data_IF_363516630221
#
_entry.id   IF_363516630221
#
_cell.length_a   1.000
_cell.length_b   1.000
_cell.length_c   1.000
_cell.angle_alpha   90.00
_cell.angle_beta   90.00
_cell.angle_gamma   90.00
#
_symmetry.space_group_name_H-M   'P 1'
#
loop_
_entity.id
_entity.type
_entity.pdbx_description
1 polymer ?
#
# COMPACT_ATOMS: atom_id res chain seq x y z
N UNK A 1 33.79 11.15 19.37
CA UNK A 1 33.34 11.45 21.04
C UNK A 1 34.70 10.65 21.57
N UNK A 2 35.28 9.43 21.42
CA UNK A 2 35.66 8.31 22.31
C UNK A 2 35.00 7.89 23.69
N UNK A 3 34.00 8.38 23.71
CA UNK A 3 33.26 8.01 25.23
C UNK A 3 33.08 6.93 25.51
N UNK A 4 34.36 6.47 26.07
CA UNK A 4 34.53 5.13 26.88
C UNK A 4 33.89 5.63 28.36
N UNK A 5 33.12 5.89 28.64
CA UNK A 5 32.24 5.82 29.78
C UNK A 5 30.95 5.66 29.07
N UNK A 6 30.49 5.78 27.81
CA UNK A 6 29.30 5.21 27.38
C UNK A 6 28.61 3.66 28.24
N UNK A 7 27.59 3.65 28.82
CA UNK A 7 26.92 2.56 29.27
C UNK A 7 27.23 1.49 28.73
N UNK A 8 27.25 1.07 27.30
CA UNK A 8 27.32 0.21 26.00
C UNK A 8 29.26 -0.38 26.57
N UNK A 9 29.54 0.93 26.44
CA UNK A 9 31.41 0.69 26.82
C UNK A 9 31.38 0.00 27.94
N UNK A 10 31.28 0.66 29.16
CA UNK A 10 30.70 -0.49 30.27
C UNK A 10 30.35 -1.73 30.29
N UNK A 11 29.26 -1.80 29.90
CA UNK A 11 28.31 -3.65 29.95
C UNK A 11 30.14 -4.57 29.23
N UNK A 12 31.07 -3.86 27.61
CA UNK A 12 31.70 -4.64 27.07
C UNK A 12 32.79 -4.85 28.06
N UNK A 13 33.06 -4.18 29.03
CA UNK A 13 34.36 -4.43 29.84
C UNK A 13 33.78 -5.74 30.93
N UNK A 14 32.59 -5.36 31.49
CA UNK A 14 32.27 -6.08 32.29
C UNK A 14 31.86 -7.82 32.03
N UNK A 15 31.75 -8.24 30.58
CA UNK A 15 31.23 -8.78 29.63
C UNK A 15 30.77 -9.22 29.09
N UNK A 16 30.96 -10.83 27.88
CA UNK A 16 30.60 -11.05 26.46
C UNK A 16 29.16 -10.91 25.88
N UNK A 17 28.47 -10.62 26.57
CA UNK A 17 26.76 -10.29 26.72
C UNK A 17 26.59 -9.99 25.34
N UNK A 18 26.83 -8.90 24.73
CA UNK A 18 26.84 -8.28 23.73
C UNK A 18 27.04 -8.91 22.36
N UNK A 19 28.71 -9.35 22.45
CA UNK A 19 28.89 -10.40 20.90
C UNK A 19 27.96 -12.35 21.21
N UNK A 20 27.61 -12.41 22.23
CA UNK A 20 27.14 -13.72 22.15
C UNK A 20 25.36 -13.18 21.59
N UNK A 21 24.69 -12.27 22.37
CA UNK A 21 23.38 -11.78 21.64
C UNK A 21 23.95 -11.86 20.08
N UNK A 22 24.67 -10.79 19.64
CA UNK A 22 24.61 -10.57 18.32
C UNK A 22 24.88 -11.91 17.13
N UNK A 23 26.17 -12.93 17.53
CA UNK A 23 26.52 -13.91 16.72
C UNK A 23 24.95 -15.30 17.11
N UNK A 24 24.47 -15.15 18.48
CA UNK A 24 23.42 -15.99 18.24
C UNK A 24 21.91 -15.77 17.70
N UNK A 25 21.96 -14.02 17.80
CA UNK A 25 20.34 -13.93 16.97
C UNK A 25 21.01 -13.96 15.53
N UNK A 26 21.89 -14.13 14.79
CA UNK A 26 22.35 -14.00 13.39
C UNK A 26 22.06 -15.65 12.77
N UNK A 27 23.02 -16.29 14.05
CA UNK A 27 23.32 -17.55 13.83
C UNK A 27 21.88 -18.19 13.70
N UNK A 28 20.84 -17.91 14.60
CA UNK A 28 19.25 -18.59 14.33
C UNK A 28 18.61 -17.91 12.98
N UNK A 29 18.94 -16.98 12.80
CA UNK A 29 18.32 -16.37 11.41
C UNK A 29 18.92 -16.81 10.46
N UNK A 30 20.03 -17.44 10.04
CA UNK A 30 20.86 -18.09 9.24
C UNK A 30 20.54 -19.79 8.97
N UNK A 31 19.32 -19.69 10.51
CA UNK A 31 18.73 -21.32 10.11
C UNK A 31 17.21 -21.00 9.86
N UNK A 32 16.92 -19.90 9.56
CA UNK A 32 15.19 -19.86 9.31
C UNK A 32 15.84 -19.83 7.89
N UNK A 33 14.22 -20.35 7.21
CA UNK A 33 14.23 -20.87 6.07
C UNK A 33 13.89 -19.26 5.26
N UNK A 34 14.58 -19.22 4.11
CA UNK A 34 14.44 -17.99 3.08
C UNK A 34 15.81 -17.26 4.09
N UNK A 35 16.48 -17.06 4.61
CA UNK A 35 17.54 -16.47 5.52
C UNK A 35 19.24 -17.27 5.74
N UNK A 36 19.19 -18.31 4.32
CA UNK A 36 20.65 -19.34 4.59
C UNK A 36 21.86 -18.68 4.25
N UNK A 37 21.54 -17.58 3.52
CA UNK A 37 23.07 -16.62 2.76
C UNK A 37 23.14 -15.77 4.31
N UNK A 38 22.82 -15.78 5.39
CA UNK A 38 23.05 -15.20 6.47
C UNK A 38 24.38 -15.90 6.94
N UNK A 39 24.70 -17.58 6.64
CA UNK A 39 25.42 -18.41 7.50
C UNK A 39 26.58 -18.17 7.20
N UNK A 40 26.88 -17.19 5.74
CA UNK A 40 28.50 -16.63 5.92
C UNK A 40 28.59 -15.49 6.96
N UNK A 41 28.07 -14.82 7.06
CA UNK A 41 28.22 -13.45 7.94
C UNK A 41 27.97 -14.09 9.55
N UNK A 42 27.40 -15.26 9.65
CA UNK A 42 27.53 -15.54 11.11
C UNK A 42 28.57 -16.37 11.37
N UNK A 43 29.45 -17.05 10.40
CA UNK A 43 30.38 -17.29 10.44
C UNK A 43 31.61 -16.97 10.74
N UNK A 44 31.69 -15.33 9.81
CA UNK A 44 32.30 -14.55 10.31
C UNK A 44 32.35 -13.77 11.36
N UNK A 45 31.39 -13.42 11.50
CA UNK A 45 31.15 -12.69 13.41
C UNK A 45 31.30 -13.84 14.43
N UNK A 46 31.27 -14.94 14.58
CA UNK A 46 31.75 -15.96 15.23
C UNK A 46 33.23 -15.69 15.41
N UNK A 47 33.91 -16.09 14.35
CA UNK A 47 34.99 -15.87 14.09
C UNK A 47 35.69 -14.48 15.08
N UNK A 48 35.44 -13.73 14.47
CA UNK A 48 35.68 -12.34 14.92
C UNK A 48 35.75 -11.99 16.29
N UNK A 49 33.93 -12.54 16.92
CA UNK A 49 34.02 -12.43 18.19
C UNK A 49 34.98 -13.53 19.41
N UNK A 50 34.94 -14.37 18.70
CA UNK A 50 36.26 -15.56 19.28
C UNK A 50 37.33 -15.08 19.33
N UNK A 51 38.07 -14.36 18.29
CA UNK A 51 39.64 -14.14 18.39
C UNK A 51 39.39 -12.50 19.40
N UNK A 52 38.52 -11.60 19.59
CA UNK A 52 38.38 -11.37 20.41
C UNK A 52 37.61 -11.25 22.08
N UNK A 53 37.39 -12.27 21.88
CA UNK A 53 37.46 -12.79 23.65
C UNK A 53 38.70 -12.81 23.90
N UNK A 54 39.80 -12.89 23.25
CA UNK A 54 40.95 -13.39 24.18
C UNK A 54 41.89 -11.97 24.69
N UNK A 55 41.25 -10.73 24.43
CA UNK A 55 42.10 -10.08 24.48
C UNK A 55 41.39 -9.17 25.81
N UNK A 56 42.08 -8.29 26.51
CA UNK A 56 41.58 -7.81 27.50
C UNK A 56 40.77 -6.76 27.81
N UNK A 57 39.93 -7.00 28.51
CA UNK A 57 38.16 -6.39 28.41
C UNK A 57 38.41 -5.13 28.47
N UNK A 58 38.68 -4.31 29.03
CA UNK A 58 39.33 -2.69 28.73
C UNK A 58 39.69 -2.32 27.16
N UNK A 59 40.35 -3.13 26.19
CA UNK A 59 40.41 -3.00 24.74
C UNK A 59 39.01 -3.25 24.22
N UNK A 60 38.05 -4.47 24.89
CA UNK A 60 36.69 -5.35 24.14
C UNK A 60 35.66 -3.84 23.14
N UNK A 61 35.37 -2.85 24.19
CA UNK A 61 35.10 -1.37 23.38
C UNK A 61 35.76 -1.09 21.92
N UNK A 62 36.61 -1.09 22.22
CA UNK A 62 37.36 -0.71 20.67
C UNK A 62 37.25 -1.46 19.50
N UNK A 63 37.60 -3.06 19.85
CA UNK A 63 37.43 -4.13 19.14
C UNK A 63 36.10 -4.55 18.54
N UNK A 64 35.14 -4.45 19.28
CA UNK A 64 33.71 -4.69 18.90
C UNK A 64 33.02 -4.12 18.13
N UNK A 65 33.49 -2.19 18.59
CA UNK A 65 32.95 -1.39 17.41
C UNK A 65 33.70 -1.22 16.05
N UNK A 66 34.97 -1.74 15.48
CA UNK A 66 35.29 -2.33 14.71
C UNK A 66 35.12 -3.08 13.73
N UNK A 67 34.65 -4.47 14.77
CA UNK A 67 34.09 -5.83 14.33
C UNK A 67 32.64 -5.09 13.36
N UNK A 68 31.86 -4.34 14.11
CA UNK A 68 30.69 -4.45 13.68
C UNK A 68 30.29 -3.18 12.70
N UNK A 69 31.25 -2.51 13.15
CA UNK A 69 31.26 -1.13 11.95
C UNK A 69 32.02 -1.78 10.46
N UNK A 70 32.57 -2.41 10.60
CA UNK A 70 33.18 -3.18 9.09
C UNK A 70 32.21 -4.34 8.73
N UNK A 71 31.30 -5.43 9.75
CA UNK A 71 30.14 -6.26 9.61
C UNK A 71 29.00 -4.51 8.83
N UNK A 72 28.59 -4.03 8.98
CA UNK A 72 27.68 -2.65 8.86
C UNK A 72 27.80 -2.11 7.52
N UNK A 73 28.93 -2.06 7.49
CA UNK A 73 29.90 -1.65 6.19
C UNK A 73 29.21 -2.28 4.75
N UNK A 74 30.08 -3.60 5.35
CA UNK A 74 30.00 -4.68 4.21
C UNK A 74 27.95 -5.05 3.92
N UNK A 75 27.39 -5.21 5.15
CA UNK A 75 26.00 -5.29 4.42
C UNK A 75 25.39 -4.21 3.86
N UNK A 76 25.51 -3.06 4.10
CA UNK A 76 24.89 -1.74 3.66
C UNK A 76 25.57 -1.45 1.97
N UNK A 77 26.98 -1.56 1.70
CA UNK A 77 27.54 -1.74 0.96
C UNK A 77 27.00 -2.88 -0.18
N UNK A 78 26.54 -4.28 0.13
CA UNK A 78 25.85 -5.09 -0.85
C UNK A 78 24.87 -4.94 -0.38
N UNK A 79 23.53 -4.54 0.42
CA UNK A 79 22.90 -4.03 -0.23
C UNK A 79 22.10 -2.80 -1.08
N UNK A 80 23.42 -1.60 -1.23
CA UNK A 80 22.92 -1.15 -2.43
C UNK A 80 23.72 -1.17 -3.93
N UNK A 81 24.67 -2.38 -3.78
CA UNK A 81 25.13 -2.94 -5.10
C UNK A 81 24.00 -3.63 -5.68
N UNK A 82 22.78 -4.49 -4.92
CA UNK A 82 22.02 -5.32 -5.02
C UNK A 82 20.89 -3.95 -5.67
N UNK A 83 20.78 -3.44 -5.26
CA UNK A 83 19.94 -2.32 -6.12
C UNK A 83 19.68 -1.25 -7.39
N UNK A 84 21.56 -1.88 -7.80
CA UNK A 84 21.55 -1.31 -9.28
C UNK A 84 22.25 0.14 -9.13
N UNK A 85 23.33 0.53 -9.99
CA UNK A 85 24.24 1.23 -10.51
C UNK A 85 23.09 3.11 -9.81
N UNK A 86 22.17 2.87 -10.17
CA UNK A 86 21.63 4.27 -9.92
C UNK A 86 21.29 4.65 -8.21
N UNK A 87 21.12 3.40 -7.27
CA UNK A 87 21.15 3.77 -6.01
C UNK A 87 22.63 3.65 -5.44
N UNK A 88 23.33 2.46 -6.20
CA UNK A 88 25.07 2.38 -5.34
C UNK A 88 25.86 4.05 -5.66
N UNK A 89 25.39 4.56 -6.81
CA UNK A 89 26.61 5.45 -7.13
C UNK A 89 25.66 7.20 -6.34
N UNK A 90 24.48 6.91 -5.98
CA UNK A 90 23.62 7.71 -5.71
C UNK A 90 24.16 8.73 -4.18
N UNK A 91 24.02 9.82 -4.23
CA UNK A 91 23.90 10.77 -2.89
C UNK A 91 24.00 10.30 -1.81
N UNK A 92 24.25 10.40 -0.47
CA UNK A 92 24.06 9.55 0.30
C UNK A 92 22.39 9.41 1.14
N UNK A 93 22.07 10.48 0.78
CA UNK A 93 20.57 10.23 1.65
C UNK A 93 19.63 9.51 0.59
N UNK A 94 19.75 9.40 -0.87
CA UNK A 94 18.98 8.69 -1.52
C UNK A 94 19.37 7.01 -1.20
N UNK A 95 20.81 7.13 -0.43
CA UNK A 95 20.83 5.51 -0.65
C UNK A 95 20.60 5.42 1.08
N UNK A 96 20.36 6.16 2.00
CA UNK A 96 19.66 5.89 3.05
C UNK A 96 18.17 6.15 2.89
N UNK A 97 17.60 6.30 1.95
CA UNK A 97 15.84 6.00 1.76
C UNK A 97 16.21 4.87 1.00
N UNK A 98 16.78 4.38 0.07
CA UNK A 98 16.81 3.56 0.01
C UNK A 98 16.96 1.85 0.91
N UNK A 99 17.80 2.34 1.76
CA UNK A 99 17.61 1.27 2.94
C UNK A 99 16.48 1.30 3.70
N UNK A 100 16.00 2.29 3.98
CA UNK A 100 14.22 1.63 4.21
C UNK A 100 13.83 0.44 3.56
N UNK A 101 13.36 0.41 2.39
CA UNK A 101 13.39 -1.17 1.75
C UNK A 101 13.29 -2.05 2.34
N UNK A 102 15.34 -2.49 2.77
CA UNK A 102 15.38 -3.22 3.51
C UNK A 102 15.16 -3.16 5.10
N UNK A 103 14.77 -2.28 5.77
CA UNK A 103 13.89 -1.88 6.57
C UNK A 103 12.34 -2.72 7.09
N UNK A 104 11.92 -2.34 6.17
CA UNK A 104 10.09 -2.69 6.04
C UNK A 104 10.22 -4.07 5.59
N UNK A 105 10.87 -4.50 4.40
CA UNK A 105 10.62 -5.65 3.98
C UNK A 105 11.52 -7.27 4.59
N UNK A 106 10.53 -7.52 5.44
CA UNK A 106 11.69 -9.60 5.46
C UNK A 106 10.09 -10.26 5.76
N UNK A 107 11.02 -11.47 6.48
CA UNK A 107 10.15 -12.81 6.72
C UNK A 107 9.35 -12.33 8.28
N UNK A 108 8.63 -12.93 8.78
CA UNK A 108 7.99 -12.55 9.80
C UNK A 108 7.29 -13.73 10.07
N UNK A 109 7.11 -14.30 11.60
CA UNK A 109 6.92 -15.39 11.72
C UNK A 109 4.71 -15.61 11.91
N UNK A 110 4.42 -14.46 12.08
CA UNK A 110 2.90 -13.81 12.92
C UNK A 110 2.13 -13.49 11.40
N UNK A 111 2.74 -13.36 9.83
CA UNK A 111 2.24 -12.24 9.24
C UNK A 111 3.22 -12.98 7.72
N UNK A 112 2.09 -12.67 6.78
CA UNK A 112 2.45 -12.94 5.37
C UNK A 112 1.85 -12.32 4.18
N UNK A 113 1.87 -12.44 3.39
CA UNK A 113 0.98 -12.02 2.16
C UNK A 113 0.03 -13.35 1.48
N UNK A 114 0.80 -14.50 2.15
CA UNK A 114 -0.56 -15.26 1.55
C UNK A 114 -1.13 -16.42 2.90
N UNK A 115 -1.78 -16.97 3.12
CA UNK A 115 -2.46 -17.77 4.19
C UNK A 115 -1.02 -19.12 4.52
N UNK A 116 -1.08 -19.45 3.61
CA UNK A 116 0.06 -20.60 3.55
C UNK A 116 1.20 -20.60 3.55
N UNK A 117 1.60 -19.31 2.51
CA UNK A 117 3.26 -19.58 2.05
C UNK A 117 3.79 -17.93 2.86
N UNK A 118 5.10 -18.68 2.99
CA UNK A 118 5.69 -17.35 4.05
C UNK A 118 6.70 -16.85 2.80
N UNK A 119 6.37 -15.66 2.53
CA UNK A 119 7.42 -14.47 1.72
C UNK A 119 7.53 -13.48 2.29
N UNK A 120 8.57 -12.72 2.49
CA UNK A 120 9.22 -11.95 2.64
C UNK A 120 7.84 -10.80 2.30
N UNK A 121 7.07 -9.69 3.14
CA UNK A 121 6.50 -9.04 3.14
C UNK A 121 6.70 -7.21 3.91
N UNK A 122 6.38 -6.18 2.99
CA UNK A 122 6.24 -5.47 3.38
C UNK A 122 5.74 -4.98 4.62
N UNK A 123 5.99 -4.12 5.42
CA UNK A 123 5.70 -3.55 6.98
C UNK A 123 4.86 -1.96 6.42
N UNK A 124 4.11 -1.65 6.90
CA UNK A 124 3.60 0.22 7.03
C UNK A 124 4.53 0.56 8.11
N UNK A 125 5.49 0.08 8.74
CA UNK A 125 6.31 1.29 9.40
C UNK A 125 6.50 0.28 11.02
N UNK A 126 7.98 0.53 11.38
CA UNK A 126 8.38 0.23 12.49
C UNK A 126 8.23 1.05 13.54
N UNK A 127 8.05 0.44 14.93
CA UNK A 127 7.65 -1.13 15.45
C UNK A 127 6.25 -1.76 15.27
N UNK A 128 5.16 -0.25 15.12
CA UNK A 128 3.40 -0.52 15.03
C UNK A 128 3.35 -1.45 14.70
N UNK A 129 3.40 -1.15 13.32
CA UNK A 129 2.77 -1.82 11.86
C UNK A 129 3.81 -3.40 10.95
N UNK A 130 4.46 -3.95 12.08
CA UNK A 130 5.59 -4.73 11.81
C UNK A 130 4.96 -6.23 11.93
N UNK A 131 4.54 -6.55 12.99
CA UNK A 131 3.38 -8.20 12.92
C UNK A 131 1.85 -8.16 12.95
N UNK A 132 1.99 -9.41 12.97
CA UNK A 132 0.29 -10.18 12.78
C UNK A 132 -0.22 -9.52 11.39
N UNK A 133 -1.81 -9.13 11.99
CA UNK A 133 -2.65 -8.43 10.94
C UNK A 133 -2.36 -7.58 10.64
N UNK A 134 -1.74 -6.24 11.47
CA UNK A 134 -1.15 -4.62 11.44
C UNK A 134 0.43 -4.74 10.88
N UNK A 135 0.75 -6.12 9.98
CA UNK A 135 1.69 -5.69 9.13
C UNK A 135 1.40 -5.14 8.07
N UNK A 136 0.60 -5.89 7.32
CA UNK A 136 0.24 -5.72 5.59
C UNK A 136 -0.76 -4.80 4.90
N UNK A 137 -1.01 -3.20 4.89
CA UNK A 137 -1.69 -2.72 4.42
C UNK A 137 -1.98 -2.21 2.70
N UNK A 138 -3.04 -2.50 2.75
CA UNK A 138 -2.79 -2.39 0.77
C UNK A 138 -2.74 -0.92 0.30
N UNK A 139 -3.16 -0.24 0.81
CA UNK A 139 -3.02 1.49 0.60
C UNK A 139 -1.30 1.55 0.80
N UNK A 140 -0.76 1.28 2.08
CA UNK A 140 0.28 1.58 2.32
C UNK A 140 1.39 1.11 1.33
N UNK A 141 1.02 -0.16 1.11
CA UNK A 141 1.88 -1.64 0.11
C UNK A 141 1.76 -0.33 -1.01
N UNK A 142 0.81 -0.10 -2.16
CA UNK A 142 0.68 0.46 -3.30
C UNK A 142 1.16 1.63 -3.14
N UNK A 143 1.24 2.43 -2.44
CA UNK A 143 1.98 3.83 -2.82
C UNK A 143 3.25 3.62 -2.03
N UNK A 144 3.48 2.58 -1.32
CA UNK A 144 5.20 2.52 -1.38
C UNK A 144 6.17 1.97 -2.17
N UNK A 145 5.12 0.65 -3.04
CA UNK A 145 5.95 -0.12 -3.87
C UNK A 145 7.12 0.79 -4.96
N UNK A 146 6.27 1.82 -5.20
CA UNK A 146 7.00 2.98 -6.65
C UNK A 146 8.66 3.44 -5.94
N UNK A 147 8.38 3.70 -4.34
CA UNK A 147 9.55 4.14 -4.29
C UNK A 147 10.84 2.97 -3.28
N UNK A 148 10.02 2.02 -2.86
CA UNK A 148 10.76 1.39 -1.83
C UNK A 148 10.99 -0.32 -2.91
N UNK A 149 10.37 -0.41 -3.64
CA UNK A 149 10.41 -1.26 -4.53
C UNK A 149 11.23 -1.02 -6.52
N UNK A 150 10.35 -0.62 -7.32
CA UNK A 150 11.04 -0.14 -8.28
C UNK A 150 11.69 1.12 -8.50
N UNK A 151 12.21 1.67 -7.46
CA UNK A 151 13.23 2.48 -7.50
C UNK A 151 14.47 2.11 -6.99
N UNK A 152 14.36 0.56 -6.60
CA UNK A 152 15.54 0.22 -6.32
C UNK A 152 15.63 -1.22 -6.51
N UNK A 153 15.08 -1.46 -7.84
CA UNK A 153 15.40 -2.78 -8.74
C UNK A 153 14.62 -4.11 -8.23
N UNK A 154 13.53 -4.10 -6.83
CA UNK A 154 13.36 -4.95 -6.21
C UNK A 154 12.06 -5.83 -6.74
N UNK A 155 12.37 -5.90 -8.26
CA UNK A 155 10.45 -5.72 -9.29
C UNK A 155 10.31 -7.29 -8.76
N UNK A 156 10.58 -8.20 -8.51
CA UNK A 156 10.37 -9.80 -7.81
C UNK A 156 9.36 -9.77 -6.55
N UNK A 157 9.81 -9.05 -5.61
CA UNK A 157 8.72 -8.48 -4.69
C UNK A 157 7.91 -7.47 -5.12
N UNK A 158 7.78 -6.56 -5.98
CA UNK A 158 6.73 -6.22 -6.27
C UNK A 158 5.77 -6.71 -6.74
N UNK A 159 6.44 -7.54 -7.52
CA UNK A 159 5.02 -9.03 -8.09
C UNK A 159 4.68 -9.66 -6.94
N UNK A 160 5.21 -10.34 -6.42
CA UNK A 160 4.96 -10.64 -5.29
C UNK A 160 3.64 -10.48 -4.35
N UNK A 161 3.66 -9.30 -4.36
CA UNK A 161 2.70 -8.50 -3.56
C UNK A 161 1.27 -7.95 -4.83
N UNK A 162 1.56 -7.18 -5.57
CA UNK A 162 0.72 -7.46 -6.86
C UNK A 162 -0.19 -8.72 -6.87
N UNK A 163 0.91 -9.88 -6.84
CA UNK A 163 -0.04 -10.78 -7.01
C UNK A 163 -0.77 -11.18 -5.97
N UNK A 164 -0.38 -11.33 -4.66
CA UNK A 164 -0.83 -11.34 -3.35
C UNK A 164 -2.23 -10.58 -3.17
N UNK A 165 -2.29 -9.20 -3.59
CA UNK A 165 -3.48 -8.65 -3.39
C UNK A 165 -4.59 -8.75 -5.05
N UNK A 166 -4.09 -9.72 -5.79
CA UNK A 166 -4.46 -9.59 -6.68
C UNK A 166 -5.43 -11.17 -6.52
N UNK A 167 -4.75 -11.99 -5.61
CA UNK A 167 -5.83 -13.26 -5.15
C UNK A 167 -7.17 -12.46 -4.68
N UNK A 168 -7.06 -11.50 -3.58
CA UNK A 168 -7.81 -11.45 -2.92
C UNK A 168 -8.82 -10.31 -3.56
N UNK A 169 -9.19 -9.98 -4.56
CA UNK A 169 -9.89 -8.71 -4.89
C UNK A 169 -11.08 -9.84 -4.97
N UNK A 170 -12.06 -8.54 -4.31
CA UNK A 170 -13.62 -8.81 -3.88
C UNK A 170 -14.37 -7.84 -3.90
N UNK A 171 -15.56 -7.54 -4.56
CA UNK A 171 -16.01 -6.45 -4.77
C UNK A 171 -15.52 -5.35 -5.87
N UNK A 172 -14.80 -5.88 -6.74
CA UNK A 172 -14.02 -5.33 -7.69
C UNK A 172 -12.94 -4.22 -7.15
N UNK A 173 -12.62 -4.31 -5.71
CA UNK A 173 -11.92 -3.47 -4.58
C UNK A 173 -10.81 -4.79 -4.58
N UNK A 174 -9.58 -3.83 -3.55
CA UNK A 174 -8.65 -4.32 -2.79
C UNK A 174 -8.63 -3.89 -1.47
N UNK A 175 -8.23 -5.36 -0.78
CA UNK A 175 -8.51 -4.62 0.91
C UNK A 175 -7.63 -3.96 1.91
N UNK A 176 -7.75 -2.83 2.10
CA UNK A 176 -7.09 -1.96 3.19
C UNK A 176 -6.21 -3.34 4.29
N UNK A 177 -6.54 -3.89 5.27
CA UNK A 177 -6.11 -4.69 5.78
C UNK A 177 -6.09 -6.28 4.64
N UNK A 178 -4.80 -6.60 4.85
CA UNK A 178 -4.57 -7.76 3.95
C UNK A 178 -4.90 -8.96 5.10
N UNK A 179 -4.16 -9.30 6.52
CA UNK A 179 -4.36 -10.28 7.02
C UNK A 179 -3.62 -11.68 6.72
N UNK A 180 -2.96 -10.95 5.75
CA UNK A 180 -2.27 -12.82 5.08
C UNK A 180 -3.08 -13.16 3.87
N UNK A 181 -4.26 -12.46 3.39
CA UNK A 181 -4.76 -13.07 2.85
C UNK A 181 -5.90 -14.21 3.04
N UNK A 182 -5.88 -14.46 4.53
CA UNK A 182 -7.12 -14.95 5.24
C UNK A 182 -8.27 -14.40 5.44
N UNK A 183 -7.85 -13.52 6.52
CA UNK A 183 -9.19 -12.39 6.85
C UNK A 183 -8.91 -10.89 6.33
N UNK A 184 -8.83 -10.57 5.03
CA UNK A 184 -9.03 -9.20 4.52
C UNK A 184 -10.38 -8.21 4.65
N UNK A 185 -9.99 -6.92 4.95
CA UNK A 185 -10.75 -6.09 4.99
C UNK A 185 -11.16 -5.36 4.18
N UNK A 186 -12.19 -4.93 3.54
CA UNK A 186 -12.76 -4.45 2.10
C UNK A 186 -13.43 -3.01 2.44
N UNK A 187 -13.02 -2.13 3.47
CA UNK A 187 -13.13 -0.59 3.86
C UNK A 187 -12.67 0.21 3.42
N UNK A 188 -12.02 0.07 2.28
CA UNK A 188 -10.61 1.09 1.80
C UNK A 188 -11.54 1.24 0.17
N UNK A 189 -12.25 2.32 -0.15
CA UNK A 189 -11.96 3.00 -1.47
C UNK A 189 -11.14 3.70 -2.75
N UNK A 190 -9.80 3.67 -2.18
CA UNK A 190 -8.91 4.16 -2.38
C UNK A 190 -7.49 2.76 -2.65
N UNK A 191 -8.10 1.95 -2.16
CA UNK A 191 -6.65 0.83 -2.29
C UNK A 191 -6.75 0.13 -3.25
N UNK A 192 -8.06 0.07 -4.10
CA UNK A 192 -8.01 -0.04 -5.36
C UNK A 192 -7.10 0.90 -6.31
N UNK A 193 -7.16 1.35 -6.26
CA UNK A 193 -6.44 2.70 -7.07
C UNK A 193 -5.33 3.12 -7.13
N UNK A 194 -5.10 2.81 -6.01
CA UNK A 194 -3.25 2.93 -5.84
C UNK A 194 -2.60 1.72 -6.35
N UNK A 195 -3.63 0.28 -6.30
CA UNK A 195 -2.95 -0.72 -6.61
C UNK A 195 -2.88 -0.68 -8.19
N UNK A 196 -3.93 0.02 -8.91
CA UNK A 196 -3.90 0.01 -10.71
C UNK A 196 -2.49 0.84 -10.99
N UNK A 197 -2.27 2.35 -10.24
CA UNK A 197 -1.70 2.69 -10.54
C UNK A 197 0.17 2.01 -10.26
N UNK A 198 0.48 1.04 -8.99
CA UNK A 198 1.39 0.64 -9.17
C UNK A 198 1.43 -0.74 -10.30
N UNK A 199 0.42 -1.29 -10.63
CA UNK A 199 0.31 -2.33 -12.01
C UNK A 199 0.85 -1.25 -13.32
N UNK A 200 0.59 -0.04 -13.37
CA UNK A 200 0.96 1.09 -14.21
C UNK A 200 2.35 1.13 -14.26
N UNK A 201 3.01 1.59 -12.85
CA UNK A 201 4.33 1.42 -12.61
C UNK A 201 4.77 0.46 -12.95
N UNK A 202 4.58 -0.54 -12.50
CA UNK A 202 5.54 -2.11 -13.26
C UNK A 202 5.73 -2.01 -14.16
N UNK A 203 4.53 -2.01 -14.78
CA UNK A 203 4.58 -2.61 -16.79
C UNK A 203 5.61 -1.56 -17.25
N UNK A 204 5.81 -0.09 -16.67
CA UNK A 204 6.65 0.62 -17.13
C UNK A 204 8.09 0.85 -16.58
N UNK A 205 8.59 0.54 -15.26
CA UNK A 205 9.49 0.12 -14.89
C UNK A 205 10.55 -0.69 -14.67
N UNK A 206 9.35 -2.19 -14.66
CA UNK A 206 10.33 -3.27 -14.63
C UNK A 206 10.62 -4.03 -15.85
N UNK A 207 11.58 -4.60 -16.30
CA UNK A 207 11.94 -5.49 -17.45
C UNK A 207 10.71 -6.26 -17.72
N UNK A 208 10.76 -6.25 -19.59
CA UNK A 208 9.22 -6.84 -19.68
C UNK A 208 8.23 -6.78 -18.97
N UNK A 209 7.94 -5.60 -18.44
CA UNK A 209 6.87 -5.18 -17.82
C UNK A 209 5.61 -5.78 -17.55
N UNK A 210 5.04 -5.77 -19.04
CA UNK A 210 3.75 -6.17 -19.74
C UNK A 210 3.55 -7.53 -19.67
N UNK A 211 4.46 -8.26 -20.04
CA UNK A 211 3.81 -9.86 -19.26
C UNK A 211 3.41 -9.70 -17.80
N UNK A 212 3.46 -8.89 -17.08
CA UNK A 212 2.77 -9.01 -15.86
C UNK A 212 0.79 -9.19 -16.15
N UNK A 213 0.26 -8.83 -17.06
CA UNK A 213 -0.72 -8.63 -17.50
C UNK A 213 -1.24 -9.95 -18.04
N UNK A 214 -0.47 -10.87 -18.43
CA UNK A 214 -0.40 -12.12 -19.02
C UNK A 214 -0.69 -12.90 -17.53
N UNK A 215 -0.21 -12.90 -16.29
CA UNK A 215 0.35 -13.50 -15.10
C UNK A 215 -0.64 -13.98 -14.65
N UNK A 216 -1.03 -15.34 -14.45
CA UNK A 216 -2.69 -16.31 -13.80
C UNK A 216 -1.99 -15.82 -12.33
N UNK A 217 -2.94 -16.00 -11.65
CA UNK A 217 -3.01 -15.90 -9.77
C UNK A 217 -4.14 -16.22 -9.90
N UNK A 218 -4.44 -17.70 -8.67
CA UNK A 218 -5.17 -18.53 -8.01
C UNK A 218 -6.06 -17.13 -7.22
N UNK A 219 -7.88 -17.39 -7.46
CA UNK A 219 -8.61 -16.54 -6.42
C UNK A 219 -8.89 -17.06 -4.95
N UNK A 220 -8.30 -15.86 -4.28
CA UNK A 220 -8.94 -16.37 -2.98
C UNK A 220 -10.68 -16.23 -2.64
N UNK A 221 -11.20 -15.37 -3.45
CA UNK A 221 -12.96 -15.23 -3.53
C UNK A 221 -12.88 -15.51 -4.96
N UNK A 222 -14.00 -16.19 -5.39
CA UNK A 222 -14.35 -16.54 -6.66
C UNK A 222 -14.92 -15.01 -7.55
N UNK A 223 -14.19 -14.93 -8.84
CA UNK A 223 -14.01 -13.80 -9.67
C UNK A 223 -15.64 -13.25 -9.63
N UNK A 224 -16.16 -12.02 -9.85
CA UNK A 224 -17.41 -11.48 -9.78
C UNK A 224 -18.81 -12.28 -8.70
N UNK A 225 -18.16 -12.56 -7.64
CA UNK A 225 -18.38 -13.24 -6.50
C UNK A 225 -18.60 -12.45 -5.46
N UNK A 226 -19.39 -11.73 -4.67
CA UNK A 226 -18.74 -10.89 -3.44
C UNK A 226 -19.43 -11.62 -2.36
N UNK A 227 -19.84 -12.98 -2.29
CA UNK A 227 -19.56 -13.92 -1.34
C UNK A 227 -18.65 -14.04 -0.66
N UNK A 228 -18.69 -13.90 0.70
CA UNK A 228 -17.56 -13.57 2.10
C UNK A 228 -17.15 -15.44 2.42
N UNK A 229 -16.36 -16.37 2.28
CA UNK A 229 -16.10 -17.61 2.72
C UNK A 229 -14.65 -17.81 3.68
N UNK A 230 -14.57 -18.63 4.07
CA UNK A 230 -13.22 -18.80 5.03
C UNK A 230 -12.05 -19.60 3.79
N UNK A 231 -10.94 -19.25 4.25
CA UNK A 231 -9.47 -19.49 3.32
C UNK A 231 -9.64 -21.00 3.28
N UNK A 232 -10.36 -22.15 4.06
CA UNK A 232 -10.72 -23.28 4.34
C UNK A 232 -11.77 -23.67 3.64
N UNK A 233 -12.33 -23.27 2.99
CA UNK A 233 -13.60 -23.39 2.03
C UNK A 233 -13.28 -23.73 1.01
N UNK A 234 -14.16 -24.92 0.21
CA UNK A 234 -13.26 -25.34 -1.06
C UNK A 234 -13.57 -24.61 -2.36
N UNK A 235 -13.84 -23.58 -2.51
CA UNK A 235 -13.96 -22.39 -3.07
C UNK A 235 -12.88 -21.50 -3.20
N UNK A 236 -12.50 -21.58 -2.26
CA UNK A 236 -10.84 -20.83 -1.82
C UNK A 236 -10.45 -21.19 -2.73
N UNK A 237 -9.14 -20.87 -3.97
CA UNK A 237 -8.49 -20.78 -5.15
C UNK A 237 -8.58 -21.51 -5.72
N UNK A 238 -10.05 -22.08 -6.25
CA UNK A 238 -10.28 -22.84 -7.08
C UNK A 238 -10.98 -22.41 -8.39
N UNK A 239 -10.67 -21.19 -8.51
CA UNK A 239 -11.00 -20.61 -9.97
C UNK A 239 -9.48 -19.53 -9.81
N UNK A 240 -8.93 -18.71 -11.22
CA UNK A 240 -7.91 -18.16 -11.22
C UNK A 240 -8.63 -17.62 -12.48
N UNK A 241 -7.71 -15.60 -12.65
CA UNK A 241 -7.78 -14.68 -13.33
C UNK A 241 -5.74 -14.37 -13.77
N UNK A 242 -6.01 -13.96 -14.74
CA UNK A 242 -5.52 -12.84 -14.99
C UNK A 242 -4.97 -12.20 -14.62
N UNK A 243 -3.88 -10.77 -14.70
CA UNK A 243 -3.87 -9.49 -14.07
C UNK A 243 -4.62 -8.55 -14.94
N UNK A 244 -4.56 -8.89 -16.81
CA UNK A 244 -4.93 -8.43 -17.02
C UNK A 244 -7.31 -8.34 -16.43
N UNK A 245 -7.17 -9.31 -16.22
CA UNK A 245 -9.06 -10.05 -16.13
C UNK A 245 -9.31 -8.95 -14.67
N UNK A 246 -8.59 -8.87 -13.81
CA UNK A 246 -8.41 -8.68 -12.37
C UNK A 246 -8.53 -6.94 -12.52
N UNK A 247 -7.70 -6.02 -13.72
CA UNK A 247 -8.02 -5.15 -14.05
C UNK A 247 -9.44 -4.53 -14.73
N UNK A 248 -9.95 -5.59 -15.41
CA UNK A 248 -11.27 -5.69 -15.99
C UNK A 248 -12.46 -5.60 -15.17
N UNK A 249 -12.12 -6.44 -14.25
CA UNK A 249 -13.19 -7.18 -12.96
C UNK A 249 -13.29 -6.04 -12.58
N UNK A 250 -12.54 -5.19 -11.74
CA UNK A 250 -12.31 -4.02 -10.80
C UNK A 250 -12.75 -2.65 -11.76
N UNK A 251 -12.81 -2.57 -13.26
CA UNK A 251 -13.32 -1.37 -13.19
C UNK A 251 -15.07 -1.70 -13.99
N UNK A 252 -14.83 -3.10 -14.22
CA UNK A 252 -16.47 -3.00 -14.74
C UNK A 252 -17.26 -3.43 -13.47
N UNK A 253 -16.81 -3.58 -12.22
CA UNK A 253 -17.41 -3.34 -11.07
C UNK A 253 -17.42 -1.99 -10.54
N UNK A 254 -17.00 -1.46 -10.69
CA UNK A 254 -17.03 0.03 -10.71
C UNK A 254 -18.17 0.64 -11.38
N UNK A 255 -17.86 0.42 -13.28
CA UNK A 255 -18.90 0.66 -13.29
C UNK A 255 -20.59 0.53 -13.64
N UNK A 256 -20.64 -0.81 -13.33
CA UNK A 256 -22.00 -1.17 -12.83
C UNK A 256 -22.70 -0.66 -11.31
N UNK A 257 -21.59 -0.19 -10.41
CA UNK A 257 -21.97 0.49 -8.99
C UNK A 257 -22.24 -1.00 -8.03
N UNK A 258 -22.09 -0.56 -6.84
CA UNK A 258 -21.66 -1.46 -5.62
C UNK A 258 -22.40 -1.17 -4.55
N UNK A 259 -23.19 -2.09 -4.13
CA UNK A 259 -23.85 -1.62 -3.15
C UNK A 259 -23.60 -2.89 -2.31
N UNK A 260 -22.94 -2.68 -0.83
CA UNK A 260 -22.51 -3.91 0.26
C UNK A 260 -22.39 -3.75 1.45
N UNK A 261 -22.62 -4.60 2.24
CA UNK A 261 -22.60 -4.77 3.73
C UNK A 261 -21.27 -4.85 3.81
N UNK A 262 -20.42 -4.97 4.63
CA UNK A 262 -19.23 -5.14 5.02
C UNK A 262 -19.52 -6.68 5.49
N UNK A 263 -18.42 -7.94 5.25
CA UNK A 263 -18.72 -9.49 5.52
C UNK A 263 -17.81 -8.95 6.58
N UNK A 264 -19.18 -9.83 7.75
CA UNK A 264 -18.90 -9.62 9.68
C UNK A 264 -18.90 -8.69 10.13
N UNK A 265 -19.82 -7.69 9.31
CA UNK A 265 -19.96 -6.55 9.95
C UNK A 265 -20.59 -6.51 11.60
N UNK A 266 -20.01 -5.88 12.52
CA UNK A 266 -20.39 -5.35 13.76
C UNK A 266 -18.64 -5.83 14.77
N UNK A 267 -18.86 -5.39 15.95
CA UNK A 267 -17.90 -5.19 16.70
C UNK A 267 -16.49 -6.21 16.88
N UNK A 268 -16.64 -7.33 15.94
CA UNK A 268 -15.70 -8.22 15.53
C UNK A 268 -14.62 -7.77 14.90
N UNK A 269 -15.00 -7.02 14.16
CA UNK A 269 -14.43 -6.34 12.86
C UNK A 269 -14.24 -4.66 13.01
N UNK A 270 -15.18 -4.39 13.62
CA UNK A 270 -14.94 -3.07 14.29
C UNK A 270 -15.61 -2.79 15.15
N UNK A 271 -14.54 -1.99 16.65
CA UNK A 271 -15.70 -2.16 17.77
C UNK A 271 -15.92 -0.52 17.74
N UNK A 272 -15.07 0.15 17.15
CA UNK A 272 -16.20 1.84 17.34
C UNK A 272 -16.94 2.16 16.11
N UNK A 273 -16.54 1.75 14.83
CA UNK A 273 -17.76 1.93 13.54
C UNK A 273 -19.04 1.91 13.72
N UNK A 274 -20.28 2.66 13.82
CA UNK A 274 -21.73 2.58 14.08
C UNK A 274 -22.15 1.40 12.89
N UNK A 275 -23.50 0.81 13.18
CA UNK A 275 -24.40 -0.23 12.18
C UNK A 275 -24.13 0.47 10.64
N UNK A 276 -24.20 1.78 10.22
CA UNK A 276 -24.15 2.75 9.18
C UNK A 276 -22.97 2.54 8.68
N UNK A 277 -21.93 2.57 8.78
CA UNK A 277 -20.97 2.80 8.83
C UNK A 277 -20.12 1.42 7.97
N UNK A 278 -20.37 0.25 8.08
CA UNK A 278 -20.80 -0.96 7.33
C UNK A 278 -20.89 -1.10 5.92
N UNK A 279 -22.25 -0.51 5.63
CA UNK A 279 -22.80 -0.01 4.39
C UNK A 279 -21.99 0.78 3.59
N UNK A 280 -21.46 0.22 2.30
CA UNK A 280 -21.00 0.67 1.35
C UNK A 280 -21.86 0.37 0.01
N UNK A 281 -21.46 2.11 -0.50
CA UNK A 281 -22.44 2.67 -1.61
C UNK A 281 -21.29 2.94 -2.59
N UNK A 282 -21.10 2.63 -3.60
CA UNK A 282 -19.97 3.59 -4.44
C UNK A 282 -20.44 3.49 -6.27
N UNK A 283 -20.93 4.42 -6.67
CA UNK A 283 -21.47 4.50 -7.88
C UNK A 283 -20.49 5.49 -9.35
N UNK A 284 -20.41 5.58 -10.31
CA UNK A 284 -20.37 6.66 -11.01
C UNK A 284 -21.15 7.23 -11.65
N UNK A 285 -21.08 8.52 -11.74
CA UNK A 285 -21.48 9.43 -12.22
C UNK A 285 -21.25 9.62 -13.86
N UNK A 286 -22.66 9.00 -14.48
CA UNK A 286 -21.88 9.18 -16.20
C UNK A 286 -21.88 10.34 -16.74
N UNK A 287 -22.68 11.46 -16.51
CA UNK A 287 -22.44 13.08 -16.57
C UNK A 287 -21.23 13.30 -16.94
N UNK A 288 -20.55 13.39 -15.79
CA UNK A 288 -19.27 13.82 -15.29
C UNK A 288 -18.03 12.26 -15.30
N UNK A 289 -18.38 11.19 -15.44
CA UNK A 289 -17.73 9.97 -15.39
C UNK A 289 -16.51 9.73 -14.09
N UNK A 290 -17.07 10.57 -12.90
CA UNK A 290 -16.17 10.47 -11.31
C UNK A 290 -17.05 9.53 -10.92
N UNK A 291 -16.10 8.85 -9.92
CA UNK A 291 -16.49 7.45 -8.98
C UNK A 291 -16.96 8.36 -7.72
N UNK A 292 -18.58 8.06 -7.17
CA UNK A 292 -18.75 8.48 -5.78
C UNK A 292 -18.66 7.24 -5.04
N UNK A 293 -18.80 7.64 -3.69
CA UNK A 293 -18.82 6.43 -2.41
C UNK A 293 -18.72 6.88 -1.40
N UNK A 294 -18.99 6.04 -0.41
CA UNK A 294 -19.00 5.95 0.80
C UNK A 294 -20.18 6.78 1.78
N UNK A 295 -19.82 7.01 2.74
CA UNK A 295 -20.90 7.58 3.69
C UNK A 295 -20.47 8.41 5.09
N UNK A 296 -20.63 9.41 5.46
CA UNK A 296 -20.51 10.02 6.87
C UNK A 296 -19.73 9.35 8.35
N UNK A 297 -20.75 8.17 8.27
CA UNK A 297 -19.97 7.30 8.87
C UNK A 297 -18.91 5.95 8.60
N UNK A 298 -18.22 6.44 8.19
CA UNK A 298 -17.45 5.34 6.98
C UNK A 298 -15.90 6.27 6.65
N UNK A 299 -14.92 5.88 6.78
CA UNK A 299 -13.52 6.00 6.35
C UNK A 299 -12.93 5.22 5.12
N UNK A 300 -13.50 5.37 3.95
CA UNK A 300 -12.76 4.86 2.67
C UNK A 300 -11.91 5.34 2.30
N UNK A 301 -11.19 6.17 2.61
CA UNK A 301 -10.12 7.06 2.34
C UNK A 301 -9.00 7.06 3.10
N UNK A 302 -7.62 7.44 2.63
CA UNK A 302 -6.05 7.54 3.70
C UNK A 302 -6.76 8.21 5.13
N UNK A 303 -7.13 9.19 4.67
CA UNK A 303 -7.59 10.29 6.08
C UNK A 303 -8.59 9.35 6.74
N UNK A 304 -8.03 7.60 7.73
CA UNK A 304 -9.42 7.26 8.07
C UNK A 304 -9.53 6.88 9.62
N UNK A 305 -9.66 8.53 10.32
CA UNK A 305 -9.34 8.23 12.16
C UNK A 305 -11.11 7.85 11.82
N UNK A 306 -11.42 6.51 12.73
CA UNK A 306 -12.58 6.83 12.35
C UNK A 306 -12.71 6.98 14.60
N UNK A 307 -13.56 7.65 15.67
CA UNK A 307 -13.65 8.31 16.76
C UNK A 307 -14.05 7.50 17.82
N UNK A 308 -13.14 7.52 18.66
CA UNK A 308 -13.25 6.30 19.65
C UNK A 308 -13.43 6.76 21.13
N UNK A 309 -13.10 8.00 21.25
CA UNK A 309 -13.27 8.75 22.58
C UNK A 309 -15.08 9.17 23.03
N UNK A 310 -15.39 8.27 23.84
CA UNK A 310 -16.85 8.11 24.91
C UNK A 310 -17.03 9.39 25.62
N UNK A 311 -15.77 9.79 26.05
CA UNK A 311 -15.81 11.11 26.92
C UNK A 311 -15.87 12.45 26.36
N UNK A 312 -14.94 12.33 24.86
CA UNK A 312 -15.71 13.27 24.32
C UNK A 312 -17.06 13.04 22.98
N UNK A 313 -17.76 12.67 23.61
CA UNK A 313 -18.69 11.96 22.71
C UNK A 313 -18.47 11.69 21.28
N UNK A 314 -17.17 11.57 20.91
CA UNK A 314 -17.00 11.42 19.51
C UNK A 314 -16.37 9.58 18.69
N UNK A 315 -16.87 8.71 19.98
CA UNK A 315 -16.98 7.19 19.32
C UNK A 315 -18.00 6.85 18.56
N UNK A 316 -17.36 6.31 17.31
CA UNK A 316 -17.68 6.25 16.02
C UNK A 316 -18.55 6.91 15.43
N UNK A 317 -17.64 8.59 15.45
CA UNK A 317 -17.73 9.52 14.33
C UNK A 317 -16.33 9.57 13.60
N UNK A 318 -16.37 9.44 12.48
CA UNK A 318 -15.19 9.67 11.86
C UNK A 318 -14.36 10.89 11.62
N UNK A 319 -13.88 11.14 12.32
CA UNK A 319 -13.13 12.55 11.70
C UNK A 319 -12.55 13.63 10.95
N UNK A 320 -12.67 12.19 9.98
CA UNK A 320 -12.78 12.95 7.97
C UNK A 320 -13.14 12.07 7.28
N UNK A 321 -14.69 11.58 7.30
CA UNK A 321 -15.23 10.71 6.46
C UNK A 321 -15.06 11.89 4.89
N UNK A 322 -14.82 10.87 3.79
CA UNK A 322 -14.36 11.39 2.42
C UNK A 322 -15.18 11.11 1.49
N UNK A 323 -16.26 11.14 1.65
CA UNK A 323 -17.62 10.56 1.21
C UNK A 323 -17.97 11.29 -0.21
N UNK A 324 -18.83 10.88 -1.26
CA UNK A 324 -18.85 11.92 -2.41
C UNK A 324 -17.38 11.62 -3.35
N UNK A 325 -16.98 12.07 -4.00
CA UNK A 325 -16.26 12.32 -5.05
C UNK A 325 -14.75 12.37 -4.48
N UNK A 326 -13.73 11.56 -3.83
CA UNK A 326 -12.55 12.20 -3.26
C UNK A 326 -11.88 12.46 -4.65
N UNK A 327 -10.71 13.57 -4.79
CA UNK A 327 -9.71 13.90 -5.97
C UNK A 327 -8.83 12.95 -6.70
N UNK A 328 -8.00 12.08 -5.72
CA UNK A 328 -7.11 11.19 -5.58
C UNK A 328 -7.75 10.04 -5.94
N UNK A 329 -9.22 9.62 -6.00
CA UNK A 329 -9.43 8.73 -6.82
C UNK A 329 -9.76 8.58 -7.77
N UNK A 330 -10.61 10.04 -8.59
CA UNK A 330 -10.62 10.44 -9.81
C UNK A 330 -9.41 11.15 -10.87
N UNK A 331 -8.37 11.13 -9.74
CA UNK A 331 -7.40 11.44 -10.76
C UNK A 331 -7.02 10.18 -11.17
N UNK A 332 -6.63 8.87 -10.09
CA UNK A 332 -5.47 8.04 -10.32
C UNK A 332 -6.97 6.67 -11.01
N UNK A 333 -8.45 7.07 -11.23
CA UNK A 333 -8.68 6.66 -11.88
C UNK A 333 -8.92 6.75 -13.59
N UNK A 334 -8.63 7.98 -13.57
CA UNK A 334 -8.33 8.59 -14.91
C UNK A 334 -7.07 8.52 -15.54
N UNK A 335 -6.11 8.05 -14.75
CA UNK A 335 -4.72 7.60 -15.50
C UNK A 335 -4.60 6.24 -15.94
N UNK A 336 -5.86 5.39 -14.95
CA UNK A 336 -6.11 4.09 -14.94
C UNK A 336 -6.85 3.73 -16.42
N UNK A 337 -7.91 4.60 -16.75
CA UNK A 337 -8.60 4.46 -18.08
C UNK A 337 -7.98 4.88 -19.00
N UNK A 338 -7.10 5.99 -19.09
CA UNK A 338 -5.94 6.57 -19.91
C UNK A 338 -4.46 5.74 -20.57
N UNK A 339 -4.59 5.45 -19.77
CA UNK A 339 -3.30 4.02 -19.77
C UNK A 339 -4.03 2.85 -20.48
N UNK A 340 -4.85 2.51 -20.07
CA UNK A 340 -5.71 1.08 -20.70
C UNK A 340 -6.27 1.26 -21.98
N UNK A 341 -6.65 2.95 -22.44
CA UNK A 341 -7.18 3.33 -23.28
C UNK A 341 -6.16 2.85 -24.85
N UNK A 342 -4.90 3.37 -24.12
CA UNK A 342 -3.50 3.63 -24.94
C UNK A 342 -3.15 2.21 -25.08
N UNK A 343 -3.27 1.28 -23.66
CA UNK A 343 -2.44 -0.33 -24.19
C UNK A 343 -3.57 -0.92 -25.14
N UNK A 344 -4.87 -0.54 -25.05
CA UNK A 344 -5.67 -1.06 -26.29
C UNK A 344 -5.32 -0.94 -27.52
N UNK A 345 -5.09 0.12 -27.53
CA UNK A 345 -4.56 0.86 -29.19
C UNK A 345 -3.79 0.16 -29.49
N UNK A 346 -2.66 -0.15 -28.27
CA UNK A 346 -1.28 -1.04 -29.18
C UNK A 346 -1.71 -2.48 -29.33
N UNK A 347 -2.62 -2.80 -29.11
CA UNK A 347 -2.76 -4.38 -28.98
C UNK A 347 -2.21 -5.19 -27.78
N UNK A 348 -2.27 -4.52 -27.09
CA UNK A 348 -1.45 -4.83 -25.08
C UNK A 348 -2.53 -5.15 -24.27
N UNK A 349 -3.70 -4.97 -24.47
CA UNK A 349 -4.45 -4.75 -23.55
C UNK A 349 -5.90 -5.53 -24.59
N UNK A 350 -6.98 -6.53 -24.02
CA UNK A 350 -7.79 -7.18 -24.72
C UNK A 350 -9.15 -6.49 -24.52
N UNK A 351 -9.46 -5.22 -23.60
CA UNK A 351 -10.86 -5.18 -23.51
C UNK A 351 -10.52 -3.77 -23.82
N UNK A 352 -11.30 -2.81 -24.49
CA UNK A 352 -11.39 -1.45 -24.89
C UNK A 352 -12.67 -0.41 -24.37
N UNK A 353 -13.38 -0.99 -23.23
CA UNK A 353 -14.74 -0.69 -22.62
C UNK A 353 -15.02 -1.94 -21.36
N UNK A 354 -15.78 -1.05 -20.71
CA UNK A 354 -16.24 -1.38 -19.57
C UNK A 354 -18.20 -1.66 -19.87
N UNK A 355 -18.94 -2.70 -18.88
CA UNK A 355 -20.55 -2.20 -19.02
C UNK A 355 -21.08 -1.05 -18.01
N UNK A 356 -22.12 -0.52 -18.00
CA UNK A 356 -22.67 0.34 -17.10
C UNK A 356 -23.76 -0.36 -16.67
N UNK A 357 -24.45 -0.64 -15.53
CA UNK A 357 -25.66 -0.63 -14.70
C UNK A 357 -26.68 -1.20 -15.63
N UNK A 358 -26.80 -0.16 -16.47
CA UNK A 358 -27.90 -0.08 -17.79
C UNK A 358 -27.51 -1.03 -18.80
N UNK A 359 -26.53 -1.87 -18.93
CA UNK A 359 -26.04 -2.83 -20.28
C UNK A 359 -25.21 -2.09 -21.19
N UNK A 360 -25.32 -0.68 -20.86
CA UNK A 360 -24.37 -0.03 -21.93
C UNK A 360 -22.84 0.39 -22.10
N UNK A 361 -22.24 0.10 -23.38
CA UNK A 361 -20.50 -0.31 -23.34
C UNK A 361 -20.29 1.27 -23.43
N UNK A 362 -19.53 1.18 -22.63
CA UNK A 362 -18.54 3.01 -22.23
C UNK A 362 -17.14 2.73 -22.73
N UNK A 363 -16.86 2.88 -23.39
CA UNK A 363 -14.96 2.71 -23.54
C UNK A 363 -14.20 3.86 -23.23
N UNK A 364 -12.77 2.75 -22.49
CA UNK A 364 -12.06 3.92 -21.60
C UNK A 364 -11.70 5.31 -22.22
N UNK A 365 -11.58 5.71 -23.59
CA UNK A 365 -11.25 6.72 -24.14
C UNK A 365 -12.66 7.36 -24.26
N UNK A 366 -14.27 7.12 -24.10
CA UNK A 366 -14.74 8.10 -23.72
C UNK A 366 -15.26 8.25 -22.07
N UNK A 367 -14.61 7.52 -21.37
CA UNK A 367 -15.10 7.40 -19.64
C UNK A 367 -13.86 8.75 -18.92
N UNK A 368 -12.96 8.40 -19.73
CA UNK A 368 -11.55 9.51 -19.86
C UNK A 368 -11.78 10.64 -20.41
N UNK A 369 -11.97 10.44 -21.51
CA UNK A 369 -13.20 12.21 -21.82
C UNK A 369 -13.56 12.94 -21.19
N UNK A 370 -14.81 12.07 -21.05
CA UNK A 370 -16.28 12.70 -19.47
C UNK A 370 -15.30 13.21 -18.37
N UNK A 371 -14.50 12.38 -18.21
CA UNK A 371 -13.61 13.07 -16.61
C UNK A 371 -12.60 14.21 -17.21
N UNK A 372 -11.81 14.58 -18.14
CA UNK A 372 -11.35 15.59 -18.61
C UNK A 372 -11.78 16.72 -19.03
N UNK A 373 -13.09 16.21 -19.21
CA UNK A 373 -13.92 17.48 -19.66
C UNK A 373 -14.84 18.46 -18.44
N UNK A 374 -14.82 17.58 -17.13
CA UNK A 374 -15.61 17.89 -16.20
C UNK A 374 -14.83 17.79 -15.22
N UNK A 375 -13.86 17.83 -14.90
CA UNK A 375 -12.66 17.60 -13.92
C UNK A 375 -12.26 19.01 -13.16
N UNK A 376 -12.19 19.48 -14.12
CA UNK A 376 -11.82 21.60 -13.85
C UNK A 376 -13.38 21.70 -13.10
N UNK A 377 -14.56 22.15 -14.12
CA UNK A 377 -15.42 22.42 -13.69
C UNK A 377 -15.76 21.91 -12.45
N UNK A 378 -16.07 20.95 -11.62
CA UNK A 378 -16.23 20.40 -10.69
C UNK A 378 -15.15 20.76 -9.53
N UNK A 379 -13.80 20.07 -9.68
CA UNK A 379 -12.96 20.42 -8.54
C UNK A 379 -12.09 21.84 -8.12
N UNK A 380 -12.02 22.64 -9.40
CA UNK A 380 -11.70 23.62 -8.92
C UNK A 380 -12.39 24.90 -8.29
N UNK A 381 -11.57 25.80 -7.88
CA UNK A 381 -12.15 26.74 -7.27
C UNK A 381 -11.76 28.29 -7.66
N UNK A 382 -12.51 28.94 -8.68
CA UNK A 382 -11.84 29.93 -9.32
C UNK A 382 -11.41 31.25 -8.45
N UNK A 383 -10.18 32.33 -8.99
CA UNK A 383 -9.36 33.26 -8.38
C UNK A 383 -10.77 33.91 -8.14
N UNK A 384 -10.95 34.66 -9.30
CA UNK A 384 -12.51 35.80 -8.94
C UNK A 384 -13.65 35.19 -9.08
N UNK A 385 -14.75 35.76 -7.90
CA UNK A 385 -15.94 35.17 -7.96
C UNK A 385 -16.71 35.46 -9.17
N UNK A 386 -16.22 36.24 -10.30
CA UNK A 386 -16.86 36.32 -11.84
C UNK A 386 -16.99 35.36 -12.32
N UNK A 387 -16.31 34.58 -11.87
CA UNK A 387 -15.74 32.90 -12.84
C UNK A 387 -16.81 32.14 -12.28
N UNK A 388 -17.48 32.25 -11.29
CA UNK A 388 -18.26 30.94 -10.21
C UNK A 388 -19.32 30.50 -10.87
N UNK A 389 -19.75 31.17 -12.10
CA UNK A 389 -20.74 30.59 -12.70
C UNK A 389 -20.24 29.27 -13.84
N UNK A 390 -19.19 28.75 -13.61
CA UNK A 390 -18.47 28.33 -14.96
C UNK A 390 -17.83 26.63 -14.51
N UNK A 391 -17.75 27.19 -12.74
CA UNK A 391 -17.39 26.00 -11.89
C UNK A 391 -18.30 25.72 -11.24
N UNK A 392 -18.59 24.37 -10.50
CA UNK A 392 -19.71 23.72 -9.45
C UNK A 392 -19.45 24.61 -7.92
N UNK A 393 -19.58 25.90 -8.04
CA UNK A 393 -19.25 26.08 -6.69
C UNK A 393 -20.18 27.01 -6.03
N UNK A 394 -20.12 26.67 -4.57
CA UNK A 394 -21.12 27.30 -3.72
C UNK A 394 -20.25 29.18 -2.78
N UNK A 395 -20.13 29.82 -3.40
CA UNK A 395 -19.74 30.74 -2.81
C UNK A 395 -19.50 31.04 -1.42
N UNK A 396 -21.01 30.84 -0.62
CA UNK A 396 -21.27 30.95 0.65
C UNK A 396 -20.27 29.89 1.78
N UNK A 397 -19.89 29.02 0.97
CA UNK A 397 -19.03 28.00 1.77
C UNK A 397 -17.58 28.06 1.56
N UNK A 398 -17.18 28.50 0.40
CA UNK A 398 -15.95 28.75 0.08
C UNK A 398 -14.57 29.78 1.02
N UNK A 399 -13.65 28.74 1.80
CA UNK A 399 -13.23 29.39 2.26
C UNK A 399 -12.08 29.74 1.23
N UNK A 400 -10.94 29.08 1.14
CA UNK A 400 -9.91 29.96 -0.51
C UNK A 400 -10.22 29.77 -1.60
N UNK A 401 -9.71 30.27 -2.44
CA UNK A 401 -9.89 30.46 -4.02
C UNK A 401 -8.12 30.24 -4.71
N UNK A 402 -8.61 29.65 -5.92
CA UNK A 402 -7.59 29.59 -6.52
C UNK A 402 -7.16 28.12 -5.76
N UNK A 403 -7.94 27.01 -5.58
CA UNK A 403 -7.23 25.92 -5.01
C UNK A 403 -8.28 24.80 -5.69
N UNK A 404 -7.66 23.56 -5.86
CA UNK A 404 -8.71 22.78 -5.94
C UNK A 404 -9.23 21.78 -4.84
N UNK A 405 -10.53 22.13 -4.57
CA UNK A 405 -11.55 21.47 -3.83
C UNK A 405 -10.81 19.64 -3.73
N UNK A 406 -11.29 19.42 -2.18
CA UNK A 406 -10.60 18.14 -1.65
C UNK A 406 -11.88 17.21 -1.72
N UNK A 407 -13.32 17.38 -1.77
CA UNK A 407 -13.80 16.30 -2.57
C UNK A 407 -14.77 17.10 -3.51
N UNK A 408 -15.53 16.68 -3.98
CA UNK A 408 -16.90 17.11 -4.51
C UNK A 408 -18.14 16.33 -4.46
N UNK A 409 -19.20 16.82 -4.19
CA UNK A 409 -20.55 16.61 -3.23
C UNK A 409 -20.33 15.69 -1.98
N UNK A 410 -19.93 15.62 -1.30
CA UNK A 410 -19.18 15.18 0.17
C UNK A 410 -20.50 15.48 0.96
N UNK A 411 -20.60 14.49 2.13
CA UNK A 411 -22.21 14.71 2.70
C UNK A 411 -22.26 15.60 3.41
N UNK A 412 -20.97 16.93 3.77
CA UNK A 412 -21.14 18.45 4.67
C UNK A 412 -20.13 19.19 3.55
N UNK A 413 -21.15 20.06 2.96
CA UNK A 413 -20.53 20.83 1.76
C UNK A 413 -19.25 21.27 2.50
N UNK A 414 -18.86 21.68 3.42
CA UNK A 414 -17.80 22.66 3.50
C UNK A 414 -16.33 21.75 3.35
N UNK A 415 -16.30 20.55 3.84
CA UNK A 415 -15.58 19.57 3.77
C UNK A 415 -14.60 19.43 1.95
N UNK A 416 -15.94 19.78 1.13
CA UNK A 416 -15.16 19.74 -0.34
C UNK A 416 -14.44 20.66 -0.26
N UNK A 417 -14.57 21.76 -0.22
CA UNK A 417 -13.96 23.23 0.19
C UNK A 417 -12.65 23.62 0.80
N UNK A 418 -12.25 22.50 1.83
CA UNK A 418 -11.14 22.76 2.47
C UNK A 418 -9.40 22.15 1.39
N UNK A 419 -8.84 23.27 1.83
CA UNK A 419 -7.27 23.29 1.18
C UNK A 419 -6.24 22.10 2.01
N UNK A 420 -6.55 20.96 1.16
CA UNK A 420 -5.59 19.53 1.76
C UNK A 420 -4.35 19.47 0.86
N UNK A 421 -3.99 18.43 1.34
CA UNK A 421 -2.92 17.84 0.44
C UNK A 421 -3.31 16.54 -0.55
N UNK A 422 -4.04 16.17 -0.83
CA UNK A 422 -4.65 15.25 -1.56
C UNK A 422 -5.03 15.08 -3.21
N UNK A 423 -4.49 16.55 -3.78
CA UNK A 423 -5.12 16.93 -5.05
C UNK A 423 -3.63 16.98 -5.91
N UNK A 424 -2.27 16.96 -4.42
CA UNK A 424 -0.82 16.97 -5.98
C UNK A 424 -0.96 15.13 -5.93
#
# INVERSE_FOLDING_TARGET
>A
ENNLAHPLCQNLRQGTWSLDYIQGRVQKMSETKGNEQLAGPATWLSERFDAIRTIPSFLLPRYFGLVLRTAYKASRDRALELMGENIEKAQWFIQNLALVSVQQTGYVKSASLWPKKAVPSIAAGLPHFAVEWARCWGRDVFISIRGLYLGTGRFDEAKEHIMAFASVLKHGMIPNLLSSGDAPRYNSRDSIWFFLQTIQDFIRYAPEGVDLLRSTVKRRFLPYDDTWFPTQDPRAYSKESTIEEIIQEALERHATGMKYREANAGPQIDSQMKDEGFNQDIHVDWETGIIFGGNQFNCGTWMDKMGESERAGSKGVPGTPRDGAAIEITGLLYSTISWLSELNEQGKYAYSSVKTAAGTSVSFKDWAGRIKANFERCYFIPLSSKDDYKYDVNPAVINRRGIYKDLYKSGKEYEDYQFRANFP
#
